data_IF_765910350244
#
_entry.id   IF_765910350244
#
_cell.length_a   1.000
_cell.length_b   1.000
_cell.length_c   1.000
_cell.angle_alpha   90.00
_cell.angle_beta   90.00
_cell.angle_gamma   90.00
#
_symmetry.space_group_name_H-M   'P 1'
#
loop_
_entity.id
_entity.type
_entity.pdbx_description
1 polymer ?
#
# COMPACT_ATOMS: atom_id res chain seq x y z
N UNK A 1 -23.55 -19.34 -16.12
CA UNK A 1 -24.44 -19.09 -17.03
C UNK A 1 -24.01 -17.76 -16.33
N UNK A 2 -24.27 -16.85 -17.69
CA UNK A 2 -24.09 -15.70 -18.47
C UNK A 2 -24.82 -14.75 -17.92
N UNK A 3 -25.07 -13.72 -17.13
CA UNK A 3 -25.78 -12.51 -16.53
C UNK A 3 -25.38 -11.51 -16.93
N UNK A 4 -26.64 -10.31 -16.50
CA UNK A 4 -26.37 -8.60 -16.60
C UNK A 4 -25.76 -8.34 -15.52
N UNK A 5 -24.60 -7.62 -15.37
CA UNK A 5 -24.39 -6.76 -14.23
C UNK A 5 -24.70 -5.59 -14.03
N UNK A 6 -25.70 -4.82 -13.37
CA UNK A 6 -25.49 -3.22 -12.64
C UNK A 6 -24.13 -3.14 -12.13
N UNK A 7 -23.76 -2.05 -13.38
CA UNK A 7 -22.24 -0.82 -12.69
C UNK A 7 -22.78 -0.04 -12.57
N UNK A 8 -22.23 1.07 -11.62
CA UNK A 8 -22.05 2.19 -11.13
C UNK A 8 -20.80 3.12 -11.44
N UNK A 9 -20.27 3.13 -12.18
CA UNK A 9 -18.78 4.16 -12.09
C UNK A 9 -18.72 5.19 -12.41
N UNK A 10 -17.83 5.55 -11.57
CA UNK A 10 -17.38 7.04 -11.25
C UNK A 10 -16.72 7.29 -12.66
N UNK A 11 -17.30 8.83 -12.91
CA UNK A 11 -16.91 9.85 -14.80
C UNK A 11 -16.79 10.81 -14.18
N UNK A 12 -15.39 11.38 -14.49
CA UNK A 12 -14.79 12.58 -13.94
C UNK A 12 -13.65 12.84 -14.24
N UNK A 13 -13.30 13.92 -13.86
CA UNK A 13 -11.99 14.55 -13.63
C UNK A 13 -11.31 14.85 -12.70
N UNK A 14 -10.34 15.83 -12.82
CA UNK A 14 -9.57 17.19 -11.25
C UNK A 14 -10.95 17.79 -11.15
N UNK A 15 -11.44 18.48 -12.21
CA UNK A 15 -12.84 19.13 -11.59
C UNK A 15 -14.32 18.87 -11.51
N UNK A 16 -14.13 17.52 -10.99
CA UNK A 16 -15.05 16.75 -10.58
C UNK A 16 -16.20 15.87 -11.65
N UNK A 17 -16.92 14.91 -10.88
CA UNK A 17 -17.94 14.19 -11.69
C UNK A 17 -18.91 13.55 -10.79
N UNK A 18 -18.94 12.43 -11.13
CA UNK A 18 -20.46 11.72 -11.23
C UNK A 18 -20.85 10.06 -11.34
N UNK A 19 -20.89 9.42 -10.31
CA UNK A 19 -21.52 8.44 -10.64
C UNK A 19 -22.40 7.95 -12.16
N UNK A 20 -21.99 7.03 -12.78
CA UNK A 20 -22.72 7.32 -14.14
C UNK A 20 -23.06 5.22 -14.17
N UNK A 21 -24.32 5.02 -14.68
CA UNK A 21 -25.07 3.67 -14.53
C UNK A 21 -24.88 2.68 -15.58
N UNK A 22 -24.54 1.57 -15.72
CA UNK A 22 -24.47 0.72 -16.84
C UNK A 22 -24.57 -0.51 -16.99
N UNK A 23 -25.02 -1.13 -18.14
CA UNK A 23 -25.64 -3.20 -17.69
C UNK A 23 -24.58 -3.46 -18.62
N UNK A 24 -23.96 -4.44 -18.08
CA UNK A 24 -22.67 -5.21 -18.75
C UNK A 24 -22.96 -6.36 -19.15
N UNK A 25 -22.59 -7.55 -19.79
CA UNK A 25 -22.99 -8.87 -19.92
C UNK A 25 -21.82 -9.44 -18.92
N UNK A 26 -21.69 -10.51 -17.93
CA UNK A 26 -21.07 -11.18 -17.03
C UNK A 26 -20.87 -12.49 -17.72
N UNK A 27 -19.76 -13.23 -17.99
CA UNK A 27 -19.34 -14.57 -18.29
C UNK A 27 -18.82 -15.62 -17.21
N UNK A 28 -19.26 -16.55 -17.31
CA UNK A 28 -18.51 -17.44 -16.00
C UNK A 28 -16.92 -16.85 -15.81
N UNK A 29 -16.16 -17.07 -14.47
CA UNK A 29 -14.81 -16.68 -14.44
C UNK A 29 -14.05 -15.36 -14.26
N UNK A 30 -15.19 -14.75 -14.60
CA UNK A 30 -14.56 -13.19 -14.75
C UNK A 30 -14.36 -12.42 -13.95
N UNK A 31 -13.87 -11.50 -13.77
CA UNK A 31 -13.26 -10.69 -13.16
C UNK A 31 -13.48 -9.20 -13.16
N UNK A 32 -13.96 -8.31 -12.08
CA UNK A 32 -13.92 -6.72 -12.65
C UNK A 32 -13.74 -6.68 -13.62
N UNK A 33 -12.31 -6.51 -13.44
CA UNK A 33 -11.45 -5.92 -15.04
C UNK A 33 -12.01 -5.99 -16.15
N UNK A 34 -12.22 -7.49 -16.51
CA UNK A 34 -13.21 -7.71 -17.69
C UNK A 34 -13.99 -7.28 -17.94
N UNK A 35 -15.02 -7.06 -16.85
CA UNK A 35 -15.98 -6.19 -17.05
C UNK A 35 -15.74 -4.78 -17.78
N UNK A 36 -15.09 -4.36 -17.05
CA UNK A 36 -14.78 -2.60 -17.41
C UNK A 36 -14.16 -2.86 -18.86
N UNK A 37 -12.61 -3.17 -19.25
CA UNK A 37 -12.67 -3.65 -20.43
C UNK A 37 -13.98 -4.10 -21.56
N UNK A 38 -14.61 -4.59 -20.99
CA UNK A 38 -16.22 -4.90 -21.96
C UNK A 38 -16.86 -3.76 -22.06
N UNK A 39 -16.98 -2.75 -20.90
CA UNK A 39 -17.76 -1.45 -20.68
C UNK A 39 -17.25 -0.45 -21.37
N UNK A 40 -15.44 -0.47 -21.61
CA UNK A 40 -15.00 -0.04 -22.84
C UNK A 40 -15.49 -0.06 -24.16
N UNK A 41 -14.99 -1.43 -24.43
CA UNK A 41 -15.64 -1.62 -25.74
C UNK A 41 -17.42 -1.37 -26.19
N UNK A 42 -18.11 -1.45 -25.72
CA UNK A 42 -19.47 -1.38 -25.83
C UNK A 42 -20.27 -0.14 -25.65
N UNK A 43 -19.51 1.07 -24.87
CA UNK A 43 -20.41 1.78 -24.07
C UNK A 43 -19.99 3.16 -23.73
N UNK A 44 -18.52 2.60 -23.31
CA UNK A 44 -17.46 3.92 -22.51
C UNK A 44 -16.30 3.81 -22.82
N UNK A 45 -15.89 4.17 -24.62
CA UNK A 45 -14.48 3.58 -25.56
C UNK A 45 -13.62 4.85 -24.62
N UNK A 46 -14.17 5.73 -23.72
CA UNK A 46 -13.02 6.79 -23.33
C UNK A 46 -13.09 6.98 -21.82
N UNK A 47 -13.27 5.86 -21.04
CA UNK A 47 -13.42 5.21 -19.87
C UNK A 47 -11.59 5.51 -19.75
N UNK A 48 -11.48 5.92 -18.35
CA UNK A 48 -9.50 5.93 -18.64
C UNK A 48 -9.46 4.85 -17.11
N UNK A 49 -8.68 3.44 -17.40
CA UNK A 49 -8.58 3.16 -16.03
C UNK A 49 -6.99 1.99 -16.51
N UNK A 50 -6.79 2.00 -15.51
CA UNK A 50 -4.99 1.75 -15.45
C UNK A 50 -4.58 0.21 -15.00
N UNK A 51 -4.16 -0.55 -16.42
CA UNK A 51 -4.23 -1.54 -16.10
C UNK A 51 -2.79 -2.40 -16.56
N UNK A 52 -2.30 -3.32 -16.29
CA UNK A 52 -1.13 -4.43 -16.88
C UNK A 52 -1.06 -5.46 -17.21
N UNK A 53 -0.68 -6.43 -15.42
CA UNK A 53 -0.17 -7.75 -15.73
C UNK A 53 -1.91 -8.44 -15.73
N UNK A 54 -2.84 -8.30 -15.44
CA UNK A 54 -3.75 -8.83 -15.42
C UNK A 54 -3.85 -10.27 -14.29
N UNK A 55 -2.94 -10.23 -13.03
CA UNK A 55 -2.50 -11.00 -12.57
C UNK A 55 -2.32 -10.96 -11.43
N UNK A 56 -2.47 -9.73 -10.76
CA UNK A 56 -2.35 -9.34 -9.41
C UNK A 56 -0.95 -9.17 -9.04
N UNK A 57 -0.05 -8.99 -10.07
CA UNK A 57 1.46 -8.62 -9.57
C UNK A 57 2.09 -7.59 -9.90
N UNK A 58 1.42 -6.05 -10.82
CA UNK A 58 1.47 -5.15 -10.81
C UNK A 58 0.85 -3.68 -9.72
N UNK A 59 0.06 -4.18 -9.64
CA UNK A 59 -0.94 -3.79 -8.67
C UNK A 59 -1.60 -1.87 -9.63
N UNK A 60 -1.25 -1.89 -10.68
CA UNK A 60 -2.00 -0.93 -11.53
C UNK A 60 -3.34 -0.61 -11.44
N UNK A 61 -4.30 -2.09 -11.12
CA UNK A 61 -5.47 -1.93 -11.41
C UNK A 61 -6.32 -2.36 -10.15
N UNK A 62 -5.69 -1.05 -9.51
CA UNK A 62 -6.36 -0.46 -7.95
C UNK A 62 -7.59 0.40 -8.45
N UNK A 63 -8.16 -0.09 -6.97
CA UNK A 63 -9.53 1.07 -7.37
C UNK A 63 -10.25 0.96 -6.07
N UNK A 64 -11.28 1.39 -5.54
CA UNK A 64 -12.53 0.87 -5.08
C UNK A 64 -14.06 0.14 -5.49
N UNK A 65 -13.97 -0.85 -5.09
CA UNK A 65 -15.19 -1.57 -5.32
C UNK A 65 -16.27 -1.61 -3.95
N UNK A 66 -17.60 -1.29 -4.25
CA UNK A 66 -18.08 -1.00 -3.29
C UNK A 66 -17.65 -0.52 -1.81
N UNK A 67 -16.71 0.59 -1.75
CA UNK A 67 -16.36 1.49 -0.84
C UNK A 67 -15.04 0.79 -0.55
N UNK A 68 -14.95 -0.32 -1.17
CA UNK A 68 -13.54 -1.33 -0.23
C UNK A 68 -12.32 -1.31 -1.50
N UNK A 69 -10.79 -0.73 -1.11
CA UNK A 69 -9.72 -0.67 -2.21
C UNK A 69 -9.72 -1.99 -2.36
N UNK A 70 -9.38 -2.18 -3.56
CA UNK A 70 -9.14 -3.89 -4.38
C UNK A 70 -8.77 -3.56 -5.61
N UNK A 71 -7.50 -4.86 -5.82
CA UNK A 71 -7.51 -5.24 -7.67
C UNK A 71 -8.32 -5.33 -8.25
N UNK A 72 -9.10 -4.24 -9.52
CA UNK A 72 -10.16 -5.09 -10.53
C UNK A 72 -10.04 -6.77 -11.37
N UNK A 73 -8.19 -7.16 -11.16
CA UNK A 73 -7.70 -8.08 -11.98
C UNK A 73 -8.25 -9.29 -10.77
N UNK A 74 -8.17 -9.11 -9.72
CA UNK A 74 -7.90 -9.91 -8.69
C UNK A 74 -9.52 -10.11 -7.86
N UNK A 75 -10.70 -9.24 -8.51
CA UNK A 75 -11.58 -9.21 -7.61
C UNK A 75 -12.60 -10.50 -8.63
N UNK A 76 -12.68 -11.39 -8.09
CA UNK A 76 -14.04 -11.91 -8.99
C UNK A 76 -15.68 -11.57 -9.25
N UNK A 77 -16.49 -11.82 -10.33
CA UNK A 77 -17.29 -11.45 -10.40
C UNK A 77 -18.23 -11.99 -9.46
N UNK A 78 -18.56 -13.84 -9.50
CA UNK A 78 -19.09 -14.22 -9.01
C UNK A 78 -19.06 -14.16 -7.42
N UNK A 79 -18.31 -13.16 -6.46
CA UNK A 79 -18.20 -13.03 -5.65
C UNK A 79 -19.28 -11.83 -5.25
N UNK A 80 -19.71 -11.14 -6.13
CA UNK A 80 -21.30 -10.15 -5.88
C UNK A 80 -22.54 -11.23 -6.29
N UNK A 81 -23.42 -10.65 -5.41
CA UNK A 81 -24.95 -11.01 -5.81
C UNK A 81 -25.03 -10.31 -7.42
N UNK A 82 -25.98 -11.21 -8.61
CA UNK A 82 -26.24 -10.76 -9.73
C UNK A 82 -27.46 -9.52 -9.59
N UNK A 83 -28.37 -9.53 -8.62
CA UNK A 83 -28.77 -8.56 -8.47
C UNK A 83 -28.34 -7.61 -7.98
N UNK A 84 -27.29 -7.17 -7.25
CA UNK A 84 -26.52 -6.14 -6.80
C UNK A 84 -26.10 -5.02 -7.30
N UNK A 85 -26.24 -3.80 -7.43
CA UNK A 85 -25.25 -2.65 -7.90
C UNK A 85 -23.42 -2.69 -7.84
N UNK A 86 -22.58 -3.33 -8.57
CA UNK A 86 -21.40 -2.92 -8.18
C UNK A 86 -20.74 -1.44 -8.14
N UNK A 87 -20.44 -0.68 -7.37
CA UNK A 87 -20.19 0.64 -7.74
C UNK A 87 -18.54 0.87 -7.56
N UNK A 88 -17.88 1.17 -8.55
CA UNK A 88 -16.30 1.46 -9.17
C UNK A 88 -16.30 2.52 -8.87
N UNK A 89 -15.30 3.10 -8.20
CA UNK A 89 -14.84 4.60 -7.94
C UNK A 89 -13.08 4.45 -7.71
N UNK A 90 -12.42 5.62 -8.16
CA UNK A 90 -11.64 5.70 -8.12
C UNK A 90 -10.70 5.27 -6.57
N UNK A 91 -9.36 5.74 -6.28
CA UNK A 91 -8.95 5.40 -4.81
C UNK A 91 -9.03 6.82 -4.04
N UNK A 92 -9.70 6.74 -2.87
CA UNK A 92 -10.40 8.13 -2.86
C UNK A 92 -9.43 9.05 -2.23
N UNK A 93 -8.24 8.47 -1.43
CA UNK A 93 -7.09 9.10 -0.70
C UNK A 93 -6.42 10.32 -2.01
N UNK A 94 -6.28 9.50 -3.18
CA UNK A 94 -5.17 10.22 -4.41
C UNK A 94 -6.18 11.25 -4.58
N UNK A 95 -5.57 12.28 -5.59
CA UNK A 95 -6.03 13.01 -6.49
C UNK A 95 -6.76 12.69 -7.98
N UNK A 96 -7.58 12.43 -8.52
CA UNK A 96 -8.27 12.03 -9.68
C UNK A 96 -7.57 12.83 -10.59
N UNK A 97 -6.95 12.27 -11.89
CA UNK A 97 -6.47 12.96 -12.86
C UNK A 97 -8.32 12.21 -13.88
N UNK A 98 -7.81 11.20 -14.30
CA UNK A 98 -9.42 10.76 -14.91
C UNK A 98 -10.00 9.69 -14.50
N UNK A 99 -11.17 9.64 -14.15
CA UNK A 99 -12.37 8.11 -14.11
C UNK A 99 -11.50 7.41 -12.90
N UNK A 100 -11.28 6.49 -12.96
CA UNK A 100 -10.61 5.13 -12.52
C UNK A 100 -8.93 5.74 -12.08
N UNK A 101 -8.46 6.56 -12.98
CA UNK A 101 -7.08 6.84 -12.45
C UNK A 101 -6.82 7.85 -11.58
N UNK A 102 -5.86 7.78 -10.66
CA UNK A 102 -5.37 8.79 -9.85
C UNK A 102 -3.89 9.03 -9.91
N UNK A 103 -3.48 10.37 -9.49
CA UNK A 103 -2.43 10.88 -9.07
C UNK A 103 -2.16 10.39 -7.79
N UNK A 104 -0.95 9.12 -8.24
CA UNK A 104 0.13 8.52 -7.29
C UNK A 104 1.45 8.63 -6.49
N UNK A 105 1.71 9.82 -7.16
CA UNK A 105 2.89 10.44 -7.06
C UNK A 105 3.73 11.00 -5.37
N UNK A 106 2.58 11.05 -4.39
CA UNK A 106 2.83 10.99 -3.24
C UNK A 106 3.53 9.72 -2.40
N UNK A 107 3.31 8.67 -3.26
CA UNK A 107 3.58 7.45 -2.47
C UNK A 107 5.16 7.53 -2.74
N UNK A 108 5.72 7.53 -4.44
CA UNK A 108 6.49 7.68 -4.92
C UNK A 108 7.88 8.61 -4.08
N UNK A 109 7.17 9.80 -3.41
CA UNK A 109 8.28 11.64 -3.21
C UNK A 109 8.29 10.77 -1.70
N UNK A 110 7.38 9.94 -1.34
CA UNK A 110 7.78 9.23 0.54
C UNK A 110 8.79 8.28 -0.16
N UNK A 111 8.66 7.69 -0.66
CA UNK A 111 9.41 6.53 -0.64
C UNK A 111 10.93 7.04 -1.19
N UNK A 112 11.48 8.00 -1.76
CA UNK A 112 12.43 8.73 -1.43
C UNK A 112 13.11 9.21 -0.31
N UNK A 113 12.21 9.86 0.15
CA UNK A 113 12.66 9.75 1.76
C UNK A 113 13.01 8.97 2.64
N UNK A 114 13.28 7.68 2.16
CA UNK A 114 13.75 6.85 2.84
C UNK A 114 14.99 6.04 2.49
N UNK A 115 15.86 6.36 3.17
CA UNK A 115 17.26 6.11 3.11
C UNK A 115 17.55 4.23 2.51
N UNK A 116 18.56 4.51 1.68
CA UNK A 116 18.17 3.56 0.81
C UNK A 116 19.48 2.09 2.18
N UNK A 117 19.57 0.69 1.78
CA UNK A 117 20.63 -0.14 2.39
C UNK A 117 22.19 0.66 1.91
N UNK A 118 22.57 0.50 3.72
CA UNK A 118 23.79 0.51 3.54
C UNK A 118 24.38 -0.13 4.21
N UNK A 119 25.79 -1.47 3.38
CA UNK A 119 25.94 -2.35 3.33
C UNK A 119 27.02 -1.77 4.67
N UNK A 120 27.58 -3.37 5.10
CA UNK A 120 29.01 -2.83 6.32
C UNK A 120 30.23 -2.47 5.00
N UNK A 121 31.21 -1.66 5.49
CA UNK A 121 32.44 -1.23 4.21
C UNK A 121 33.28 -2.50 4.00
N UNK A 122 33.28 -3.24 5.27
CA UNK A 122 33.73 -4.39 4.88
C UNK A 122 33.88 -6.02 4.30
N UNK A 123 32.15 -5.86 3.79
CA UNK A 123 31.65 -7.18 3.04
C UNK A 123 31.70 -6.39 1.12
N UNK A 124 32.43 -7.31 0.80
CA UNK A 124 32.64 -7.68 -0.60
C UNK A 124 31.17 -7.89 -1.57
N UNK A 125 30.78 -7.34 -2.31
CA UNK A 125 29.57 -7.79 -3.44
C UNK A 125 29.59 -9.61 -3.63
N UNK A 126 28.71 -10.04 -3.33
CA UNK A 126 28.71 -11.74 -2.70
C UNK A 126 28.56 -12.18 -1.74
N UNK A 127 29.12 -11.14 -0.77
CA UNK A 127 29.10 -11.33 0.97
C UNK A 127 28.32 -11.44 1.89
N UNK A 128 27.28 -10.72 1.07
CA UNK A 128 25.96 -10.52 1.89
C UNK A 128 25.28 -11.71 2.60
N UNK A 129 25.40 -12.37 3.27
CA UNK A 129 24.46 -13.32 3.82
C UNK A 129 24.05 -13.51 4.73
N UNK A 130 22.76 -13.63 4.83
CA UNK A 130 21.64 -13.84 6.27
C UNK A 130 21.72 -15.32 6.83
N UNK A 131 21.37 -14.75 8.19
CA UNK A 131 20.99 -16.23 8.30
C UNK A 131 19.37 -16.39 7.99
N UNK A 132 18.85 -17.83 8.33
CA UNK A 132 17.41 -17.87 7.69
C UNK A 132 16.30 -17.04 8.56
N UNK A 133 17.05 -17.57 9.69
CA UNK A 133 15.66 -16.63 10.54
C UNK A 133 15.69 -14.75 10.48
N UNK A 134 16.94 -14.40 10.22
CA UNK A 134 16.34 -12.97 9.97
C UNK A 134 15.82 -12.69 8.75
N UNK A 135 16.12 -13.71 7.58
CA UNK A 135 15.25 -13.73 6.15
C UNK A 135 13.96 -13.73 6.41
N UNK A 136 13.77 -15.00 7.58
CA UNK A 136 11.80 -15.52 7.93
C UNK A 136 11.72 -13.73 7.90
N UNK A 137 12.23 -13.47 8.66
CA UNK A 137 11.61 -12.02 9.49
C UNK A 137 11.18 -11.00 8.68
N UNK A 138 11.89 -11.05 7.53
CA UNK A 138 11.65 -9.59 6.37
C UNK A 138 11.09 -10.20 5.21
N UNK A 139 11.32 -11.20 4.61
CA UNK A 139 11.03 -11.60 3.50
C UNK A 139 9.56 -11.18 2.87
N UNK A 140 8.73 -11.59 4.12
CA UNK A 140 7.16 -11.13 4.11
C UNK A 140 7.16 -9.56 3.01
N UNK A 141 7.64 -8.56 3.48
CA UNK A 141 7.78 -7.20 2.89
C UNK A 141 7.69 -7.23 1.62
N UNK A 142 8.80 -8.07 1.07
CA UNK A 142 9.21 -8.36 -0.68
C UNK A 142 8.25 -8.46 -1.27
N UNK A 143 7.00 -9.28 -0.72
CA UNK A 143 5.96 -9.55 -1.64
C UNK A 143 5.32 -8.43 -2.33
N UNK A 144 5.31 -6.94 -1.21
CA UNK A 144 5.13 -6.00 -1.75
C UNK A 144 4.76 -5.24 -3.33
N UNK A 145 3.93 -5.32 -3.85
CA UNK A 145 3.06 -4.81 -5.27
C UNK A 145 3.30 -3.26 -5.69
N UNK A 146 3.06 -2.72 -4.19
CA UNK A 146 3.08 -1.09 -4.44
C UNK A 146 1.72 -1.04 -5.08
N UNK A 147 0.77 -1.30 -4.88
CA UNK A 147 -0.60 -1.35 -4.94
C UNK A 147 -1.26 -0.02 -4.67
N UNK A 148 -0.83 0.64 -3.28
CA UNK A 148 -1.18 1.61 -2.54
C UNK A 148 -2.75 1.30 -1.97
N UNK A 149 -3.76 0.06 -1.84
CA UNK A 149 -4.39 -0.10 -1.33
C UNK A 149 -4.03 0.28 0.42
N UNK A 150 -3.36 -0.29 0.89
CA UNK A 150 -3.12 0.10 2.38
C UNK A 150 -2.70 1.52 2.59
N UNK A 151 -2.25 2.69 1.99
CA UNK A 151 -2.52 3.69 2.09
C UNK A 151 -3.46 4.56 1.92
N UNK A 152 -4.54 3.91 0.47
CA UNK A 152 -5.49 4.42 0.80
C UNK A 152 -6.88 4.01 1.51
N UNK A 153 -7.32 3.08 2.36
CA UNK A 153 -7.53 2.53 2.92
C UNK A 153 -7.40 3.11 4.63
N UNK A 154 -6.55 3.26 4.69
CA UNK A 154 -5.61 3.98 6.10
C UNK A 154 -6.12 5.73 6.47
N UNK A 155 -6.94 5.65 7.68
CA UNK A 155 -7.50 6.96 7.75
C UNK A 155 -6.55 8.32 8.08
N UNK A 156 -5.51 7.79 8.68
CA UNK A 156 -4.54 9.11 8.69
C UNK A 156 -4.16 9.48 7.45
N UNK A 157 -3.74 8.62 6.23
CA UNK A 157 -3.83 9.29 4.94
C UNK A 157 -4.54 9.92 4.52
N UNK A 158 -5.97 9.11 4.36
CA UNK A 158 -7.15 9.31 3.63
C UNK A 158 -8.52 10.46 4.21
N UNK A 159 -7.99 10.77 5.75
CA UNK A 159 -9.30 11.33 6.46
C UNK A 159 -8.75 12.45 6.97
N UNK A 160 -7.23 12.89 6.98
CA UNK A 160 -6.42 13.75 7.82
C UNK A 160 -5.58 14.32 6.50
N UNK A 161 -5.87 14.79 6.11
CA UNK A 161 -5.24 15.97 5.16
C UNK A 161 -3.99 16.49 5.40
N UNK A 162 -4.09 17.24 6.97
CA UNK A 162 -3.35 17.90 7.51
C UNK A 162 -2.12 17.21 8.11
N UNK A 163 -2.44 15.99 7.93
CA UNK A 163 -0.89 14.89 8.57
C UNK A 163 -0.21 13.83 7.36
N UNK A 164 -0.59 14.52 5.68
CA UNK A 164 -0.08 13.77 4.88
C UNK A 164 1.27 13.71 4.91
N UNK A 165 1.57 15.25 5.08
CA UNK A 165 2.78 15.97 4.52
C UNK A 165 4.11 15.06 6.02
N UNK A 166 3.48 14.80 7.28
CA UNK A 166 4.22 13.76 8.54
C UNK A 166 4.21 12.66 8.11
N UNK A 167 3.27 12.26 8.00
CA UNK A 167 3.28 10.33 8.24
C UNK A 167 3.27 9.98 6.33
N UNK A 168 4.30 9.15 6.61
CA UNK A 168 4.75 8.51 5.36
C UNK A 168 3.97 7.21 4.91
N UNK A 169 2.47 6.63 5.85
CA UNK A 169 1.76 5.97 5.76
C UNK A 169 2.10 4.22 5.67
N UNK A 170 1.62 3.15 5.61
CA UNK A 170 1.75 2.09 6.27
C UNK A 170 2.58 1.31 4.99
N UNK A 171 2.62 1.64 3.90
CA UNK A 171 3.46 1.20 3.00
C UNK A 171 5.32 1.69 3.06
N UNK A 172 5.31 2.75 3.53
CA UNK A 172 6.48 2.91 3.56
C UNK A 172 7.08 3.39 5.25
N UNK A 173 6.76 3.00 6.10
CA UNK A 173 6.78 2.81 7.33
C UNK A 173 7.27 0.79 7.55
N UNK A 174 6.54 0.46 6.56
CA UNK A 174 6.68 -1.02 6.19
C UNK A 174 8.10 -1.47 5.48
N UNK A 175 8.56 -0.49 4.68
CA UNK A 175 9.87 -0.41 4.01
C UNK A 175 10.71 0.09 5.02
N UNK A 176 10.56 0.43 5.85
CA UNK A 176 11.65 1.34 7.09
C UNK A 176 11.75 0.07 8.21
N UNK A 177 11.10 -0.36 7.94
CA UNK A 177 10.95 -1.73 9.16
C UNK A 177 11.73 -3.18 8.44
N UNK A 178 11.55 -3.18 7.39
CA UNK A 178 12.47 -4.14 6.48
C UNK A 178 13.71 -4.03 6.25
N UNK A 179 14.29 -2.27 5.98
CA UNK A 179 15.48 -2.13 6.19
C UNK A 179 16.03 -2.28 8.25
N UNK A 180 15.14 -1.68 8.95
CA UNK A 180 15.54 -2.01 10.22
C UNK A 180 15.82 -3.16 10.86
N UNK A 181 15.18 -4.24 9.81
CA UNK A 181 15.17 -5.66 10.28
C UNK A 181 16.62 -6.02 10.11
N UNK A 182 16.81 -5.59 9.08
CA UNK A 182 18.03 -6.26 7.93
C UNK A 182 19.25 -6.41 8.84
N UNK A 183 20.27 -7.46 8.49
CA UNK A 183 21.36 -7.18 9.89
C UNK A 183 22.63 -7.40 9.46
N UNK A 184 22.68 -6.49 7.75
CA UNK A 184 23.53 -6.02 7.62
C UNK A 184 23.44 -4.52 6.98
N UNK A 185 22.32 -3.79 7.42
CA UNK A 185 21.68 -2.48 7.27
C UNK A 185 22.59 -1.86 8.40
N UNK A 186 23.36 -1.04 7.82
CA UNK A 186 24.35 -0.32 9.18
C UNK A 186 23.99 1.00 9.14
N UNK A 187 22.92 1.33 8.70
CA UNK A 187 22.14 2.87 8.86
C UNK A 187 21.56 2.85 10.17
N UNK A 188 22.01 3.51 10.97
CA UNK A 188 21.46 3.84 12.46
C UNK A 188 20.62 4.42 12.51
N UNK A 189 19.15 4.24 13.39
CA UNK A 189 18.12 4.97 13.78
C UNK A 189 17.18 4.84 12.91
N UNK A 190 16.78 4.05 12.14
CA UNK A 190 15.74 3.98 11.06
C UNK A 190 14.57 4.06 11.86
N UNK A 191 14.62 3.45 12.51
CA UNK A 191 13.22 3.48 13.67
C UNK A 191 13.10 4.93 14.06
N UNK A 192 13.85 5.35 14.49
CA UNK A 192 13.61 6.80 15.49
C UNK A 192 13.33 7.94 14.31
N UNK A 193 13.98 7.45 12.94
CA UNK A 193 13.42 8.26 11.90
C UNK A 193 12.28 8.26 11.41
N UNK A 194 11.61 6.75 11.31
CA UNK A 194 10.23 6.50 11.32
C UNK A 194 9.39 7.42 12.34
N UNK A 195 9.91 7.71 13.54
CA UNK A 195 9.04 8.24 14.82
C UNK A 195 9.11 9.57 14.65
N UNK A 196 10.50 10.36 14.63
CA UNK A 196 10.18 11.66 14.37
C UNK A 196 10.15 11.93 13.17
N UNK A 197 10.68 11.96 11.94
CA UNK A 197 9.87 12.56 10.83
C UNK A 197 9.16 11.85 9.87
N UNK A 198 8.70 10.64 9.80
CA UNK A 198 7.89 9.59 9.03
C UNK A 198 6.27 9.12 9.72
N UNK A 199 6.35 10.28 10.78
CA UNK A 199 4.60 10.10 11.64
C UNK A 199 4.69 8.73 12.01
N UNK A 200 5.24 7.65 12.85
CA UNK A 200 5.30 6.46 12.96
C UNK A 200 3.87 6.38 14.16
N UNK A 201 3.97 7.83 14.75
CA UNK A 201 3.10 8.25 16.17
C UNK A 201 1.60 8.41 15.43
N UNK A 202 1.08 8.46 14.75
CA UNK A 202 0.01 8.54 13.84
C UNK A 202 -0.64 7.38 13.62
N UNK A 203 0.17 6.42 13.87
CA UNK A 203 -0.65 4.91 13.36
C UNK A 203 -1.54 4.91 14.21
N UNK A 204 -2.42 4.53 14.88
CA UNK A 204 -3.33 3.90 15.85
C UNK A 204 -3.27 2.21 15.93
N UNK A 205 -3.24 1.61 14.92
CA UNK A 205 -2.98 -0.04 14.48
C UNK A 205 -3.94 -0.14 14.72
N UNK A 206 -4.95 0.23 13.89
CA UNK A 206 -6.40 -0.12 13.32
C UNK A 206 -6.64 -1.58 12.26
N UNK A 207 -5.54 -2.07 11.70
CA UNK A 207 -5.06 -3.31 11.34
C UNK A 207 -5.52 -2.81 9.50
N UNK A 208 -6.80 -1.91 9.19
CA UNK A 208 -7.05 -1.68 8.23
C UNK A 208 -6.32 -1.84 6.92
N UNK A 209 -5.11 -1.35 7.22
CA UNK A 209 -3.61 -1.69 6.02
C UNK A 209 -3.43 -3.21 5.57
N UNK A 210 -3.74 -3.83 6.86
CA UNK A 210 -3.32 -5.42 7.09
C UNK A 210 -4.31 -6.19 5.77
N UNK A 211 -5.50 -5.56 6.80
CA UNK A 211 -6.66 -6.31 5.81
C UNK A 211 -6.69 -6.26 4.21
N UNK A 212 -6.45 -5.03 3.66
CA UNK A 212 -6.98 -4.93 2.57
C UNK A 212 -5.80 -5.35 1.53
N UNK A 213 -4.45 -5.85 2.19
CA UNK A 213 -3.48 -6.24 1.14
C UNK A 213 -3.80 -7.49 0.40
N UNK A 214 -3.41 -7.11 -1.12
CA UNK A 214 -3.59 -8.63 -2.23
C UNK A 214 -2.49 -9.82 -1.90
N UNK A 215 -1.26 -9.19 -1.24
CA UNK A 215 -0.12 -10.44 -1.20
C UNK A 215 -0.27 -10.91 0.41
N UNK A 216 -1.61 -10.21 1.25
CA UNK A 216 -1.16 -11.21 2.49
C UNK A 216 -0.34 -10.61 3.75
N UNK A 217 0.30 -9.65 3.17
CA UNK A 217 1.43 -9.03 4.52
C UNK A 217 0.69 -8.75 5.18
N UNK A 218 1.04 -8.96 6.54
CA UNK A 218 0.97 -8.69 8.21
C UNK A 218 1.30 -7.50 7.86
N UNK A 219 1.13 -6.08 7.82
CA UNK A 219 1.55 -5.12 7.58
C UNK A 219 1.93 -4.52 9.01
N UNK A 220 0.44 -4.43 9.83
CA UNK A 220 0.38 -3.89 11.18
C UNK A 220 1.06 -4.95 12.04
N UNK A 221 1.15 -6.26 12.53
CA UNK A 221 1.59 -7.21 13.15
C UNK A 221 3.02 -7.33 13.36
N UNK A 222 3.76 -7.66 11.75
CA UNK A 222 4.96 -8.01 11.65
C UNK A 222 5.98 -6.65 10.73
N UNK A 223 5.67 -5.46 10.80
CA UNK A 223 6.00 -3.87 10.71
C UNK A 223 5.63 -3.04 11.63
N UNK A 224 4.69 -2.93 11.88
CA UNK A 224 4.18 -1.23 12.34
C UNK A 224 4.28 -1.78 13.78
N UNK A 225 3.91 -2.76 14.30
CA UNK A 225 4.01 -2.61 15.95
C UNK A 225 5.66 -2.85 16.14
N UNK A 226 6.27 -3.91 15.70
CA UNK A 226 7.69 -4.01 15.75
C UNK A 226 8.58 -2.78 15.69
N UNK A 227 8.33 -2.02 14.95
CA UNK A 227 8.81 -0.80 14.16
C UNK A 227 8.31 0.49 15.55
N UNK A 228 7.36 0.16 16.07
CA UNK A 228 6.81 1.26 17.66
C UNK A 228 7.60 0.54 18.02
N UNK A 229 8.00 -0.84 18.98
CA UNK A 229 8.81 -0.98 19.96
C UNK A 229 10.06 -0.86 19.56
N UNK A 230 10.72 -0.67 18.64
CA UNK A 230 12.35 -0.19 18.55
C UNK A 230 12.49 0.88 18.55
N UNK A 231 11.39 1.96 17.91
CA UNK A 231 12.04 3.05 18.11
C UNK A 231 11.81 3.48 19.73
N UNK A 232 10.66 3.09 20.36
CA UNK A 232 10.32 2.78 21.93
C UNK A 232 11.52 2.70 22.75
N UNK A 233 12.29 1.66 22.28
CA UNK A 233 13.14 1.20 23.15
C UNK A 233 14.75 1.69 22.93
N UNK A 234 15.10 2.28 21.54
CA UNK A 234 16.07 3.47 21.21
C UNK A 234 16.11 4.46 21.59
N UNK A 235 14.86 5.13 22.00
CA UNK A 235 14.50 6.54 22.18
C UNK A 235 14.21 6.62 23.89
N UNK A 236 13.83 5.34 24.62
CA UNK A 236 13.16 5.60 26.11
C UNK A 236 13.97 4.99 26.76
N UNK A 237 14.69 3.62 26.37
CA UNK A 237 15.37 2.36 27.20
C UNK A 237 16.34 3.34 28.05
N UNK A 238 16.74 3.05 29.57
CA UNK A 238 17.45 4.15 30.16
C UNK A 238 19.00 2.85 30.27
N UNK A 239 18.69 1.69 29.60
CA UNK A 239 19.82 1.43 29.44
C UNK A 239 20.67 1.49 28.55
N UNK A 240 19.70 1.42 27.17
CA UNK A 240 20.21 1.95 26.00
C UNK A 240 21.09 3.44 26.09
N UNK A 241 20.12 4.46 26.55
CA UNK A 241 20.61 5.50 27.05
C UNK A 241 21.72 5.73 27.48
N UNK A 242 22.25 5.15 28.88
CA UNK A 242 23.61 4.75 29.95
C UNK A 242 24.17 4.43 28.99
N UNK A 243 23.89 3.58 28.10
CA UNK A 243 25.50 2.86 27.30
C UNK A 243 25.56 3.70 26.46
N UNK A 244 24.99 4.64 25.82
CA UNK A 244 25.02 5.87 24.66
C UNK A 244 26.27 6.84 24.76
N UNK A 245 25.81 6.88 26.54
CA UNK A 245 26.72 7.69 27.06
C UNK A 245 27.75 8.06 28.05
N UNK A 246 28.02 6.27 28.14
CA UNK A 246 29.25 6.07 28.68
C UNK A 246 29.75 5.43 27.33
N UNK A 247 29.90 5.18 26.84
CA UNK A 247 30.63 3.95 25.49
C UNK A 247 30.48 5.20 23.97
N UNK A 248 29.62 5.86 23.83
CA UNK A 248 29.81 6.79 22.19
C UNK A 248 30.59 8.04 23.00
N UNK A 249 31.82 7.93 23.68
CA UNK A 249 32.84 8.92 23.74
C UNK A 249 33.97 8.86 22.79
N UNK A 250 33.24 9.72 21.05
CA UNK A 250 34.42 9.50 20.08
C UNK A 250 33.64 9.88 18.50
#
# INVERSE_FOLDING_TARGET
MAYQAKLRVWRGDEDGGALQDFSVDVNEGEVVLDIIHRLQQTQAGDLAVRWNCKAGKCGSCSAEINGRPKLLCMTRMSTFDPAETITITPLRTFPVIRDLVTDVSFNYEKAREIPSFTPPKDLQPGEYRMMQEDVERSQEFRKCIECFLCQNTCHVVRDHEENKKAFAGPRYLMRQTELDMHPLDTHDHRAVQAQDENGLGFCNITKCCTEVCPEHIKITDNALIPLKERAADRKYDPVVWLGNKLFRRG
#
